data_IF_233275542467
#
_entry.id   IF_233275542467
#
_cell.length_a   1.000
_cell.length_b   1.000
_cell.length_c   1.000
_cell.angle_alpha   90.00
_cell.angle_beta   90.00
_cell.angle_gamma   90.00
#
_symmetry.space_group_name_H-M   'P 1'
#
loop_
_entity.id
_entity.type
_entity.pdbx_description
1 polymer ?
#
# COMPACT_ATOMS: atom_id res chain seq x y z
N UNK A 1 -17.09 -1.08 9.47
CA UNK A 1 -16.60 -2.27 7.86
C UNK A 1 -15.28 -3.14 9.17
N UNK A 2 -16.07 -3.73 9.73
CA UNK A 2 -14.50 -4.24 9.81
C UNK A 2 -13.67 -5.16 8.86
N UNK A 3 -12.94 -4.85 8.73
CA UNK A 3 -11.63 -5.37 7.26
C UNK A 3 -11.24 -7.12 7.97
N UNK A 4 -11.88 -7.62 7.37
CA UNK A 4 -11.92 -9.18 8.22
C UNK A 4 -9.70 -9.46 8.25
N UNK A 5 -9.79 -9.94 9.41
CA UNK A 5 -8.10 -10.71 9.54
C UNK A 5 -8.40 -11.93 9.19
N UNK A 6 -8.97 -12.65 7.95
CA UNK A 6 -9.76 -13.54 7.89
C UNK A 6 -8.35 -14.55 7.04
N UNK A 7 -8.09 -15.78 7.44
CA UNK A 7 -6.69 -16.42 6.70
C UNK A 7 -6.84 -15.80 4.84
N UNK A 8 -5.40 -15.98 4.73
CA UNK A 8 -4.98 -16.06 2.85
C UNK A 8 -5.08 -14.13 2.81
N UNK A 9 -5.27 -13.76 3.27
CA UNK A 9 -4.81 -12.03 3.70
C UNK A 9 -3.91 -10.98 4.11
N UNK A 10 -2.91 -10.06 4.36
CA UNK A 10 -2.03 -9.98 5.45
C UNK A 10 -3.61 -9.37 6.36
N UNK A 11 -2.76 -9.29 7.43
CA UNK A 11 -3.62 -8.35 8.48
C UNK A 11 -3.66 -7.17 8.71
N UNK A 12 -4.84 -6.02 9.29
CA UNK A 12 -5.04 -4.61 9.11
C UNK A 12 -3.53 -4.14 9.85
N UNK A 13 -3.41 -2.90 9.01
CA UNK A 13 -1.67 -2.56 9.64
C UNK A 13 -0.06 -3.08 8.95
N UNK A 14 -0.02 -4.19 8.27
CA UNK A 14 1.18 -4.67 7.78
C UNK A 14 1.93 -3.91 6.60
N UNK A 15 2.44 -3.87 7.21
CA UNK A 15 3.51 -3.11 6.18
C UNK A 15 3.85 -3.96 4.95
N UNK A 16 3.66 -3.32 4.04
CA UNK A 16 3.91 -4.27 2.29
C UNK A 16 5.63 -3.78 2.63
N UNK A 17 6.34 -5.14 1.82
CA UNK A 17 7.84 -5.19 2.12
C UNK A 17 8.39 -5.21 0.46
N UNK A 18 7.72 -6.02 -0.36
CA UNK A 18 7.78 -6.29 -1.55
C UNK A 18 6.68 -7.35 -2.19
N UNK A 19 6.59 -7.38 -3.60
CA UNK A 19 6.30 -8.06 -4.50
C UNK A 19 6.67 -8.61 -5.99
N UNK A 20 7.13 -9.85 -5.77
CA UNK A 20 8.06 -10.57 -6.92
C UNK A 20 9.23 -10.60 -6.56
N UNK A 21 9.74 -9.91 -5.70
CA UNK A 21 11.41 -10.08 -5.73
C UNK A 21 11.43 -8.10 -5.75
N UNK A 22 10.53 -7.11 -5.78
CA UNK A 22 10.64 -6.05 -6.10
C UNK A 22 10.19 -5.53 -4.87
N UNK A 23 11.36 -4.64 -4.37
CA UNK A 23 10.55 -3.39 -2.96
C UNK A 23 9.52 -2.75 -3.48
N UNK A 24 9.44 -2.87 -2.03
CA UNK A 24 7.47 -1.75 -1.68
C UNK A 24 7.91 -0.26 -2.67
N UNK A 25 8.92 0.55 -2.18
CA UNK A 25 9.03 1.78 -2.61
C UNK A 25 9.53 1.96 -4.21
N UNK A 26 10.31 0.81 -4.97
CA UNK A 26 10.49 1.03 -5.94
C UNK A 26 9.18 0.16 -6.96
N UNK A 27 8.10 -0.59 -6.50
CA UNK A 27 7.09 -1.22 -6.51
C UNK A 27 6.06 -0.07 -6.91
N UNK A 28 6.02 1.30 -6.06
CA UNK A 28 4.78 1.78 -6.07
C UNK A 28 5.45 2.59 -7.17
N UNK A 29 7.18 3.27 -7.32
CA UNK A 29 7.31 4.21 -7.98
C UNK A 29 6.97 3.75 -9.59
N UNK A 30 7.60 2.46 -9.81
CA UNK A 30 7.04 2.28 -11.22
C UNK A 30 5.50 1.78 -11.88
N UNK A 31 4.85 1.14 -10.59
CA UNK A 31 3.40 1.36 -10.68
C UNK A 31 2.28 2.31 -10.74
N UNK A 32 2.77 3.42 -10.48
CA UNK A 32 2.15 4.29 -10.22
C UNK A 32 3.04 5.86 -10.39
N UNK A 33 3.65 5.82 -9.72
CA UNK A 33 5.01 7.44 -9.62
C UNK A 33 5.12 7.57 -11.39
N UNK A 34 5.92 6.79 -11.95
CA UNK A 34 6.38 6.91 -13.85
C UNK A 34 4.96 7.68 -14.12
N UNK A 35 3.59 7.10 -13.85
CA UNK A 35 2.46 8.18 -14.27
C UNK A 35 2.02 9.07 -13.95
N UNK A 36 2.40 9.25 -12.89
CA UNK A 36 1.96 10.90 -12.05
C UNK A 36 2.81 12.19 -12.19
N UNK A 37 4.22 12.11 -13.04
CA UNK A 37 4.84 13.10 -13.19
C UNK A 37 5.75 13.62 -11.55
N UNK A 38 5.39 13.57 -10.40
CA UNK A 38 5.73 14.48 -9.27
C UNK A 38 5.75 13.50 -8.06
N UNK A 39 6.34 12.08 -8.51
CA UNK A 39 6.61 11.17 -7.15
C UNK A 39 7.04 10.98 -6.03
N UNK A 40 7.84 12.00 -6.26
CA UNK A 40 9.14 12.53 -5.08
C UNK A 40 8.14 13.32 -4.15
N UNK A 41 6.81 14.44 -4.32
CA UNK A 41 6.14 14.40 -2.98
C UNK A 41 5.82 13.56 -2.69
N UNK A 42 5.82 14.17 -1.07
CA UNK A 42 5.07 13.05 0.12
C UNK A 42 3.38 13.21 0.00
N UNK A 43 2.93 14.23 -0.71
CA UNK A 43 1.31 14.37 -1.10
C UNK A 43 0.99 13.59 -2.38
N UNK A 44 1.97 13.10 -3.34
CA UNK A 44 1.78 12.77 -4.49
C UNK A 44 1.55 10.84 -3.98
N UNK A 45 2.43 10.88 -2.94
CA UNK A 45 2.46 9.34 -2.58
C UNK A 45 1.75 8.90 -1.72
N UNK A 46 0.94 9.73 -1.09
CA UNK A 46 -0.32 9.91 -0.11
C UNK A 46 -1.73 9.30 -0.69
N UNK A 47 -1.47 10.47 -2.15
CA UNK A 47 -2.93 10.21 -3.05
C UNK A 47 -2.64 9.43 -3.89
N UNK A 48 -1.81 8.77 -4.25
CA UNK A 48 -1.85 7.49 -5.28
C UNK A 48 -1.30 6.13 -4.81
N UNK A 49 -0.63 6.14 -3.44
CA UNK A 49 -0.20 4.91 -2.65
C UNK A 49 -0.92 3.80 -2.85
N UNK A 50 -2.30 4.08 -2.58
CA UNK A 50 -3.42 3.18 -2.61
C UNK A 50 -3.56 2.51 -4.21
N UNK A 51 -3.13 2.70 -5.31
CA UNK A 51 -2.91 2.75 -6.45
C UNK A 51 -2.14 1.23 -6.72
N UNK A 52 -1.19 0.95 -5.92
CA UNK A 52 0.01 0.18 -6.29
C UNK A 52 -1.02 -1.46 -6.10
N UNK A 53 -1.29 -1.55 -5.65
CA UNK A 53 -1.98 -3.25 -5.76
C UNK A 53 -3.51 -2.85 -6.42
N UNK A 54 -3.86 -2.26 -7.42
CA UNK A 54 -4.91 -1.79 -7.91
C UNK A 54 -4.27 -2.42 -9.65
N UNK A 55 -4.88 -3.30 -10.41
CA UNK A 55 -5.09 -3.09 -12.29
C UNK A 55 -5.48 -1.58 -12.59
N UNK A 56 -4.35 -1.47 -13.89
CA UNK A 56 -5.22 0.25 -14.29
C UNK A 56 -4.98 0.21 -15.82
N UNK A 57 -5.46 -0.62 -15.78
CA UNK A 57 -5.39 -0.93 -17.84
C UNK A 57 -4.09 -0.74 -18.25
N UNK A 58 -2.92 -1.15 -17.66
CA UNK A 58 -1.81 -0.58 -18.60
C UNK A 58 -1.19 -1.99 -18.49
N UNK A 59 -0.93 -2.04 -20.23
CA UNK A 59 -0.66 -3.80 -20.63
C UNK A 59 1.02 -3.87 -20.21
N UNK A 60 1.39 -2.60 -19.79
CA UNK A 60 3.23 -2.73 -19.45
C UNK A 60 3.61 -3.30 -17.96
N UNK A 61 2.64 -3.24 -17.34
CA UNK A 61 3.14 -3.34 -15.82
C UNK A 61 2.40 -4.58 -15.96
N UNK A 62 3.16 -5.97 -15.05
CA UNK A 62 2.52 -6.78 -14.86
C UNK A 62 1.81 -6.90 -13.42
N UNK A 63 1.04 -8.19 -13.61
CA UNK A 63 0.56 -7.18 -12.12
C UNK A 63 1.10 -8.51 -11.19
N UNK A 64 1.24 -8.10 -9.56
CA UNK A 64 2.33 -8.96 -8.74
C UNK A 64 1.70 -10.09 -8.75
N UNK A 65 1.74 -11.34 -8.13
CA UNK A 65 1.76 -12.71 -8.30
C UNK A 65 1.56 -12.48 -6.12
N UNK A 66 2.89 -12.42 -5.80
CA UNK A 66 3.54 -12.68 -4.51
C UNK A 66 4.02 -11.41 -4.00
N UNK A 67 3.53 -11.45 -2.54
CA UNK A 67 4.03 -10.42 -1.72
C UNK A 67 4.14 -10.51 -0.52
N UNK A 68 5.42 -9.96 0.15
CA UNK A 68 5.57 -10.06 1.53
C UNK A 68 5.54 -9.17 2.71
N UNK A 69 4.55 -9.18 3.37
CA UNK A 69 4.40 -7.66 4.14
C UNK A 69 4.69 -8.77 6.07
N UNK A 70 4.75 -7.45 6.52
CA UNK A 70 5.22 -7.57 7.68
C UNK A 70 3.89 -7.00 8.28
N UNK A 71 3.93 -8.15 9.96
CA UNK A 71 3.29 -7.22 10.82
C UNK A 71 3.76 -8.38 12.33
N UNK A 72 3.58 -7.19 13.65
CA UNK A 72 4.16 -7.73 14.84
C UNK A 72 6.08 -8.33 14.67
N UNK A 73 6.01 -7.77 13.91
CA UNK A 73 7.85 -8.42 13.74
C UNK A 73 8.18 -9.30 13.19
N UNK A 74 6.84 -9.99 12.12
CA UNK A 74 7.16 -11.35 11.21
C UNK A 74 6.80 -10.85 9.85
N UNK A 75 7.39 -11.53 9.01
CA UNK A 75 7.36 -11.44 7.79
C UNK A 75 6.63 -12.83 6.91
N UNK A 76 5.72 -12.42 6.20
CA UNK A 76 4.37 -13.23 5.76
C UNK A 76 4.50 -13.04 4.56
N UNK A 77 4.61 -14.00 3.55
CA UNK A 77 4.33 -14.21 2.31
C UNK A 77 2.99 -14.21 1.55
N UNK A 78 2.15 -13.45 0.85
CA UNK A 78 0.61 -13.78 0.47
C UNK A 78 0.68 -13.96 -1.27
N UNK A 79 0.08 -14.63 -1.72
CA UNK A 79 -0.13 -15.10 -2.93
C UNK A 79 -1.33 -14.25 -3.29
N UNK A 80 -1.31 -13.27 -4.26
CA UNK A 80 -2.52 -12.65 -4.86
C UNK A 80 -3.22 -13.10 -5.23
N UNK A 81 -4.68 -12.62 -4.70
CA UNK A 81 -5.38 -12.73 -5.94
C UNK A 81 -6.57 -12.03 -5.95
N UNK A 82 -6.54 -11.67 -7.39
CA UNK A 82 -7.29 -11.05 -8.41
C UNK A 82 -8.48 -10.78 -8.38
N UNK A 83 -9.34 -10.20 -8.14
CA UNK A 83 -10.70 -10.27 -8.38
C UNK A 83 -11.47 -8.63 -9.02
N UNK A 84 -12.16 -8.21 -9.72
CA UNK A 84 -12.89 -7.42 -10.11
C UNK A 84 -13.00 -6.86 -8.99
N UNK A 85 -13.26 -5.09 -9.07
CA UNK A 85 -13.16 -4.46 -7.89
C UNK A 85 -14.51 -3.12 -8.91
N UNK A 86 -15.70 -3.08 -8.75
CA UNK A 86 -16.40 -2.07 -8.63
C UNK A 86 -16.28 -0.59 -8.70
N UNK A 87 -16.72 0.39 -10.04
CA UNK A 87 -15.91 1.43 -9.69
C UNK A 87 -15.84 2.50 -8.31
N UNK A 88 -17.65 1.91 -7.69
CA UNK A 88 -17.76 2.94 -6.73
C UNK A 88 -16.98 2.16 -5.52
N UNK A 89 -16.77 1.31 -5.48
CA UNK A 89 -16.26 0.13 -4.38
C UNK A 89 -14.40 0.56 -4.75
N UNK A 90 -14.02 1.31 -5.71
CA UNK A 90 -12.28 1.21 -6.11
C UNK A 90 -12.40 2.75 -5.77
N UNK A 91 -13.33 3.88 -6.01
CA UNK A 91 -13.22 4.70 -5.56
C UNK A 91 -13.22 4.88 -3.84
N UNK A 92 -14.15 4.34 -3.04
CA UNK A 92 -14.29 4.68 -1.78
C UNK A 92 -12.91 3.35 -1.22
N UNK A 93 -12.63 2.63 -1.63
CA UNK A 93 -11.19 1.97 -1.01
C UNK A 93 -9.89 3.07 -1.39
N UNK A 94 -9.99 3.55 -2.45
CA UNK A 94 -8.97 4.64 -2.62
C UNK A 94 -9.26 5.80 -1.56
N UNK A 95 -10.53 6.08 -1.19
CA UNK A 95 -10.72 7.22 -0.46
C UNK A 95 -10.23 6.73 1.57
N UNK A 96 -10.34 5.39 1.23
CA UNK A 96 -10.02 4.64 2.52
C UNK A 96 -8.62 5.04 2.86
N UNK A 97 -7.95 4.80 1.80
CA UNK A 97 -6.43 4.35 1.75
C UNK A 97 -5.28 5.93 1.97
N UNK A 98 -6.01 7.16 1.58
CA UNK A 98 -5.67 8.15 1.97
C UNK A 98 -5.97 8.71 3.24
N UNK A 99 -7.35 8.44 3.62
CA UNK A 99 -7.88 8.57 5.07
C UNK A 99 -6.82 7.26 6.34
N UNK A 100 -6.13 6.39 5.91
CA UNK A 100 -5.38 5.80 6.36
C UNK A 100 -3.82 6.19 6.83
N UNK A 101 -3.71 7.40 6.20
CA UNK A 101 -1.91 7.31 6.20
C UNK A 101 -2.17 7.89 7.15
N UNK A 102 -0.96 7.48 8.16
CA UNK A 102 -0.40 8.16 9.54
C UNK A 102 1.11 8.40 9.14
N UNK A 103 1.12 9.90 9.39
CA UNK A 103 2.64 10.45 9.16
C UNK A 103 3.21 9.52 9.89
N UNK A 104 5.15 9.32 9.59
CA UNK A 104 5.95 8.82 10.73
C UNK A 104 5.93 10.02 11.79
N UNK A 105 5.53 10.03 13.30
CA UNK A 105 5.29 10.60 14.19
C UNK A 105 7.40 10.99 14.07
N UNK A 106 7.43 12.19 13.69
CA UNK A 106 8.72 12.56 14.06
C UNK A 106 8.94 13.59 15.08
N UNK A 107 8.42 13.69 15.91
CA UNK A 107 8.19 14.04 17.24
C UNK A 107 8.40 13.69 18.76
N UNK A 108 8.98 12.61 18.78
CA UNK A 108 9.52 12.41 20.42
C UNK A 108 10.19 13.34 20.62
N UNK A 109 9.31 14.64 21.19
CA UNK A 109 10.46 15.68 21.89
C UNK A 109 9.96 14.80 23.50
N UNK A 110 10.66 14.45 24.19
CA UNK A 110 11.01 14.15 25.48
C UNK A 110 10.30 15.74 26.56
N UNK A 111 9.07 15.79 26.69
CA UNK A 111 8.97 16.43 27.91
C UNK A 111 9.31 15.68 29.05
N UNK A 112 10.15 16.23 29.73
CA UNK A 112 10.99 16.12 31.07
C UNK A 112 11.21 17.35 31.01
N UNK A 113 11.08 17.87 32.48
CA UNK A 113 10.89 17.97 33.44
C UNK A 113 10.17 18.57 34.39
N UNK A 114 9.38 17.54 35.62
CA UNK A 114 8.84 18.49 36.09
C UNK A 114 9.63 19.41 37.29
#
# INVERSE_FOLDING_TARGET
MSVDDGPGHPPLGAQLLSCDGVDAAMLAARRVGDFSGRWNLQSSRIQGGGEVLLEQGNPFLPTPRRCVFRADGRETAYALQWAPLDPAQRTQRLADARRSFRPANEFQGTDSAA
#
